data_IF_823072660937
#
_entry.id   IF_823072660937
#
_cell.length_a   1.000
_cell.length_b   1.000
_cell.length_c   1.000
_cell.angle_alpha   90.00
_cell.angle_beta   90.00
_cell.angle_gamma   90.00
#
_symmetry.space_group_name_H-M   'P 1'
#
loop_
_entity.id
_entity.type
_entity.pdbx_description
1 polymer ?
#
# COMPACT_ATOMS: atom_id res chain seq x y z
N UNK A 1 29.88 56.37 -39.20
CA UNK A 1 29.47 55.25 -40.15
C UNK A 1 28.54 54.59 -38.77
N UNK A 2 27.75 54.52 -38.34
CA UNK A 2 26.45 54.03 -38.77
C UNK A 2 26.56 52.54 -38.64
N UNK A 3 25.54 51.80 -37.49
CA UNK A 3 24.68 51.18 -37.26
C UNK A 3 24.23 49.99 -36.39
N UNK A 4 23.49 50.82 -35.33
CA UNK A 4 22.60 49.76 -34.44
C UNK A 4 22.53 48.02 -34.93
N UNK A 5 22.48 47.28 -33.90
CA UNK A 5 21.83 46.25 -33.64
C UNK A 5 21.49 45.47 -32.42
N UNK A 6 20.25 45.64 -31.68
CA UNK A 6 19.65 45.09 -30.12
C UNK A 6 20.04 43.52 -30.92
N UNK A 7 20.11 42.76 -29.92
CA UNK A 7 19.79 41.27 -29.09
C UNK A 7 20.11 40.90 -28.28
N UNK A 8 19.75 40.95 -26.73
CA UNK A 8 18.31 40.25 -26.45
C UNK A 8 18.40 38.68 -26.71
N UNK A 9 18.38 38.31 -25.12
CA UNK A 9 18.37 36.88 -24.19
C UNK A 9 17.11 36.57 -24.87
N UNK A 10 16.78 35.52 -25.54
CA UNK A 10 15.90 34.58 -25.69
C UNK A 10 16.32 33.57 -25.50
N UNK A 11 14.50 32.99 -24.31
CA UNK A 11 14.76 31.58 -23.84
C UNK A 11 14.00 30.93 -24.35
N UNK A 12 14.25 29.33 -25.25
CA UNK A 12 13.09 29.00 -26.01
C UNK A 12 11.77 28.45 -25.49
N UNK A 13 10.77 28.96 -25.94
CA UNK A 13 9.66 29.27 -25.38
C UNK A 13 9.15 27.27 -25.32
N UNK A 14 7.98 27.25 -24.47
CA UNK A 14 7.13 25.73 -24.24
C UNK A 14 7.18 24.65 -25.47
N UNK A 15 7.21 23.65 -25.14
CA UNK A 15 7.08 22.80 -25.46
C UNK A 15 5.79 21.82 -24.83
N UNK A 16 4.22 22.13 -24.95
CA UNK A 16 3.16 21.95 -24.19
C UNK A 16 3.49 20.12 -24.88
N UNK A 17 3.30 19.05 -24.00
CA UNK A 17 3.03 17.41 -23.45
C UNK A 17 2.33 17.82 -24.21
N UNK A 18 1.73 16.92 -24.91
CA UNK A 18 0.59 16.77 -25.46
C UNK A 18 0.06 15.44 -25.37
N UNK A 19 -0.87 15.38 -24.38
CA UNK A 19 -1.36 14.23 -23.77
C UNK A 19 -2.79 13.53 -24.10
N UNK A 20 -2.15 13.06 -25.24
CA UNK A 20 -2.90 12.00 -26.54
C UNK A 20 -2.20 10.77 -26.59
N UNK A 21 -2.75 9.73 -26.76
CA UNK A 21 -2.92 8.39 -26.64
C UNK A 21 -1.63 7.51 -25.39
N UNK A 22 -1.66 7.72 -24.46
CA UNK A 22 -1.04 6.57 -23.64
C UNK A 22 -1.68 4.98 -24.02
N UNK A 23 -1.45 4.74 -25.59
CA UNK A 23 -1.52 3.68 -25.86
C UNK A 23 -0.15 3.07 -25.82
N UNK A 24 0.02 2.28 -24.78
CA UNK A 24 0.81 1.36 -24.31
C UNK A 24 1.78 0.36 -25.67
N UNK A 25 2.95 0.89 -25.65
CA UNK A 25 2.99 -0.17 -26.94
C UNK A 25 3.86 -1.15 -26.48
N UNK A 26 3.91 -2.88 -27.33
CA UNK A 26 4.18 -4.32 -26.79
C UNK A 26 5.64 -4.25 -26.47
N UNK A 27 6.71 -2.74 -25.96
CA UNK A 27 7.73 -2.69 -25.59
C UNK A 27 8.07 -1.79 -24.21
N UNK A 28 6.95 -1.69 -23.46
CA UNK A 28 6.91 -0.52 -22.53
C UNK A 28 6.61 -1.75 -21.40
N UNK A 29 6.21 -2.87 -21.46
CA UNK A 29 6.53 -3.70 -20.15
C UNK A 29 7.51 -3.84 -19.25
N UNK A 30 7.27 -3.57 -18.20
CA UNK A 30 8.27 -3.78 -17.49
C UNK A 30 9.22 -5.23 -17.86
N UNK A 31 10.70 -4.80 -17.99
CA UNK A 31 11.17 -6.05 -18.55
C UNK A 31 10.95 -7.36 -17.48
N UNK A 32 11.06 -8.34 -17.64
CA UNK A 32 11.27 -9.89 -16.61
C UNK A 32 12.10 -9.48 -15.98
N UNK A 33 11.73 -9.51 -14.90
CA UNK A 33 13.23 -9.24 -14.16
C UNK A 33 12.57 -7.69 -12.89
N UNK A 34 12.27 -7.38 -12.91
CA UNK A 34 11.90 -6.48 -12.00
C UNK A 34 10.83 -6.43 -11.02
N UNK A 35 9.60 -6.80 -11.65
CA UNK A 35 8.40 -6.93 -10.93
C UNK A 35 8.09 -7.36 -9.21
N UNK A 36 7.94 -7.04 -8.73
CA UNK A 36 7.77 -7.49 -7.54
C UNK A 36 8.61 -7.69 -6.40
N UNK A 37 8.94 -7.06 -5.40
CA UNK A 37 9.54 -7.76 -4.24
C UNK A 37 9.76 -9.50 -4.11
N UNK A 38 11.09 -9.68 -4.60
CA UNK A 38 11.16 -11.08 -4.42
C UNK A 38 10.87 -11.79 -3.02
N UNK A 39 10.38 -13.37 -2.91
CA UNK A 39 10.48 -13.64 -2.14
C UNK A 39 11.97 -13.44 -1.77
N UNK A 40 12.01 -12.00 -0.82
CA UNK A 40 13.11 -12.23 0.34
C UNK A 40 13.02 -12.34 1.45
N UNK A 41 12.82 -13.93 0.93
CA UNK A 41 12.90 -14.70 2.33
C UNK A 41 14.48 -14.49 2.62
N UNK A 42 14.42 -13.42 3.92
CA UNK A 42 15.76 -13.63 4.73
C UNK A 42 16.58 -14.71 4.04
N UNK A 43 18.06 -14.50 3.86
CA UNK A 43 18.91 -15.75 3.16
C UNK A 43 18.62 -16.87 4.35
N UNK A 44 18.54 -17.48 5.31
CA UNK A 44 18.20 -18.69 5.97
C UNK A 44 16.91 -19.35 5.10
N UNK A 45 16.01 -18.87 5.31
CA UNK A 45 14.81 -19.18 4.46
C UNK A 45 14.78 -19.60 3.18
N UNK A 46 15.06 -19.31 2.44
CA UNK A 46 16.15 -19.84 0.83
C UNK A 46 16.82 -21.20 1.25
N UNK A 47 18.05 -20.55 2.12
CA UNK A 47 18.82 -21.98 2.63
C UNK A 47 18.77 -23.06 2.96
N UNK A 48 17.17 -22.64 3.88
CA UNK A 48 16.62 -24.02 4.32
C UNK A 48 15.82 -24.73 3.49
N UNK A 49 15.23 -24.18 2.40
CA UNK A 49 14.53 -25.14 1.42
C UNK A 49 15.47 -25.61 0.28
N UNK A 50 16.65 -24.50 0.25
CA UNK A 50 17.37 -25.52 -0.99
C UNK A 50 18.37 -26.78 0.09
N UNK A 51 18.75 -26.88 1.31
CA UNK A 51 19.06 -27.82 2.27
C UNK A 51 17.56 -29.15 2.43
N UNK A 52 16.12 -28.73 2.52
CA UNK A 52 16.11 -29.79 2.38
C UNK A 52 15.73 -30.39 1.32
N UNK A 53 15.91 -30.17 0.00
CA UNK A 53 15.48 -30.24 -1.29
C UNK A 53 16.73 -31.37 -1.91
N UNK A 54 18.25 -31.23 -1.38
CA UNK A 54 19.49 -31.76 -1.22
C UNK A 54 19.16 -32.46 -0.63
N UNK A 55 19.01 -32.47 0.87
CA UNK A 55 18.45 -33.59 1.57
C UNK A 55 17.50 -34.84 0.93
N UNK A 56 16.55 -34.43 0.08
CA UNK A 56 15.99 -35.65 -0.53
C UNK A 56 16.29 -36.37 -1.33
N UNK A 57 17.06 -35.48 -2.28
CA UNK A 57 18.25 -35.66 -3.86
C UNK A 57 18.84 -36.91 -3.13
N UNK A 58 19.56 -36.55 -2.27
CA UNK A 58 20.67 -37.88 -1.79
C UNK A 58 19.96 -38.97 -0.68
N UNK A 59 19.07 -38.35 0.53
CA UNK A 59 18.42 -39.44 1.36
C UNK A 59 17.75 -40.80 0.34
N UNK A 60 16.51 -40.40 -0.29
CA UNK A 60 15.68 -41.11 -0.79
C UNK A 60 16.46 -42.63 -1.96
N UNK A 61 17.59 -42.17 -2.55
CA UNK A 61 18.19 -42.78 -3.19
C UNK A 61 19.08 -43.85 -2.15
N UNK A 62 19.55 -43.30 -1.37
CA UNK A 62 20.38 -44.30 -0.53
C UNK A 62 19.39 -45.10 0.62
N UNK A 63 18.28 -44.70 1.01
CA UNK A 63 17.63 -45.38 1.70
C UNK A 63 16.90 -46.47 0.67
N UNK A 64 16.78 -46.35 -0.70
CA UNK A 64 16.08 -47.31 -1.04
C UNK A 64 17.25 -48.65 -2.05
N UNK A 65 18.57 -48.09 -1.95
CA UNK A 65 19.73 -48.94 -2.30
C UNK A 65 19.79 -49.56 -0.62
N UNK A 66 19.92 -49.09 -0.04
CA UNK A 66 19.80 -49.77 1.45
C UNK A 66 19.17 -50.83 1.85
N UNK A 67 17.55 -50.58 1.73
CA UNK A 67 16.83 -51.77 1.65
C UNK A 67 16.70 -53.00 1.09
N UNK A 68 16.97 -52.42 -0.37
CA UNK A 68 17.01 -53.53 -1.38
C UNK A 68 18.50 -54.89 -0.68
N UNK A 69 18.79 -54.45 0.59
CA UNK A 69 19.73 -56.21 0.68
C UNK A 69 20.71 -56.08 0.16
N UNK A 70 21.82 -54.69 -0.11
CA UNK A 70 23.21 -55.07 -0.17
C UNK A 70 23.80 -55.52 -1.65
N UNK A 71 22.86 -56.10 -2.63
CA UNK A 71 23.13 -56.75 -4.10
C UNK A 71 24.42 -56.15 -4.94
N UNK A 72 23.93 -54.50 -4.09
CA UNK A 72 25.65 -53.83 -5.14
C UNK A 72 27.06 -53.81 -4.33
N UNK A 73 26.71 -54.46 -3.32
CA UNK A 73 28.32 -54.48 -2.17
C UNK A 73 29.50 -54.24 -3.09
N UNK A 74 30.00 -54.21 -4.14
CA UNK A 74 31.21 -53.47 -4.70
C UNK A 74 31.23 -52.41 -5.29
N UNK A 75 32.02 -51.91 -6.18
CA UNK A 75 32.75 -50.44 -7.02
C UNK A 75 31.34 -50.15 -7.22
N UNK A 76 30.03 -50.36 -6.88
CA UNK A 76 29.09 -49.19 -7.63
C UNK A 76 28.62 -48.43 -6.45
N UNK A 77 28.74 -48.51 -5.14
CA UNK A 77 28.30 -47.62 -3.85
C UNK A 77 29.10 -46.61 -4.22
N UNK A 78 30.68 -46.37 -4.60
CA UNK A 78 31.41 -44.82 -4.34
C UNK A 78 30.59 -44.72 -5.85
N UNK A 79 30.65 -45.29 -7.16
CA UNK A 79 30.12 -44.75 -7.89
C UNK A 79 28.64 -44.11 -7.42
N UNK A 80 27.62 -44.78 -7.02
CA UNK A 80 26.41 -43.91 -6.46
C UNK A 80 26.43 -42.59 -5.61
N UNK A 81 27.46 -42.46 -5.13
CA UNK A 81 27.92 -41.50 -4.03
C UNK A 81 28.18 -40.29 -4.65
N UNK A 82 29.44 -40.91 -5.70
CA UNK A 82 29.94 -39.70 -6.45
C UNK A 82 28.78 -38.81 -7.46
N UNK A 83 27.34 -40.20 -8.28
CA UNK A 83 26.76 -39.43 -9.17
C UNK A 83 26.07 -38.75 -7.69
N UNK A 84 25.10 -39.05 -6.97
CA UNK A 84 24.12 -38.31 -5.92
C UNK A 84 24.85 -36.86 -5.63
N UNK A 85 26.42 -36.91 -5.45
CA UNK A 85 26.91 -35.62 -4.85
C UNK A 85 26.85 -34.96 -5.94
N UNK A 86 27.07 -35.30 -7.13
CA UNK A 86 27.45 -34.61 -8.69
C UNK A 86 25.96 -33.97 -8.71
N UNK A 87 24.83 -34.84 -9.05
CA UNK A 87 23.87 -34.45 -8.83
C UNK A 87 23.22 -33.51 -8.00
N UNK A 88 23.48 -33.38 -6.63
CA UNK A 88 22.95 -32.25 -5.96
C UNK A 88 23.69 -31.47 -5.82
N UNK A 89 24.95 -31.09 -5.89
CA UNK A 89 26.07 -29.82 -6.32
C UNK A 89 25.77 -29.21 -8.02
N UNK A 90 25.07 -29.91 -8.94
CA UNK A 90 24.49 -29.56 -10.16
C UNK A 90 23.29 -29.15 -9.89
N UNK A 91 22.85 -28.97 -8.91
CA UNK A 91 20.78 -29.33 -8.91
C UNK A 91 21.00 -27.64 -8.13
N UNK A 92 22.08 -27.35 -6.73
CA UNK A 92 22.06 -26.24 -6.39
C UNK A 92 23.03 -25.09 -7.22
N UNK A 93 24.03 -25.73 -8.05
CA UNK A 93 24.72 -24.31 -9.01
C UNK A 93 23.52 -23.96 -9.85
N UNK A 94 22.54 -25.11 -10.56
CA UNK A 94 21.81 -24.29 -11.65
C UNK A 94 20.91 -23.92 -10.55
N UNK A 95 19.76 -24.06 -9.56
CA UNK A 95 19.11 -23.22 -8.75
C UNK A 95 19.38 -21.80 -8.94
N UNK A 96 20.43 -21.76 -8.21
CA UNK A 96 21.40 -20.24 -7.64
C UNK A 96 21.76 -19.49 -8.79
N UNK A 97 22.27 -20.32 -9.94
CA UNK A 97 22.83 -19.49 -11.07
C UNK A 97 22.48 -19.20 -11.80
N UNK A 98 21.26 -20.08 -12.27
CA UNK A 98 20.25 -20.45 -13.65
C UNK A 98 19.34 -19.31 -13.78
N UNK A 99 18.76 -18.41 -12.58
CA UNK A 99 18.13 -17.55 -12.93
C UNK A 99 18.76 -16.21 -13.12
N UNK A 100 19.90 -16.05 -13.84
CA UNK A 100 20.69 -15.20 -13.61
C UNK A 100 21.26 -15.29 -15.36
N UNK A 101 20.94 -16.62 -16.16
CA UNK A 101 21.25 -16.80 -16.95
C UNK A 101 20.19 -16.47 -18.07
N UNK A 102 20.94 -16.18 -19.51
CA UNK A 102 20.49 -16.64 -20.93
C UNK A 102 19.28 -17.78 -20.84
N UNK A 103 17.84 -17.30 -21.69
CA UNK A 103 16.82 -18.89 -22.05
C UNK A 103 17.78 -19.83 -22.64
N UNK A 104 18.73 -19.49 -23.64
CA UNK A 104 19.23 -20.90 -23.70
C UNK A 104 20.43 -21.83 -22.71
N UNK A 105 21.29 -21.04 -22.00
CA UNK A 105 21.88 -21.39 -20.97
C UNK A 105 21.05 -22.08 -20.20
N UNK A 106 19.93 -21.41 -19.50
CA UNK A 106 18.83 -22.25 -18.71
C UNK A 106 18.72 -23.65 -19.23
N UNK A 107 17.75 -23.88 -20.44
CA UNK A 107 17.83 -24.93 -21.36
C UNK A 107 18.91 -26.24 -20.89
N UNK A 108 19.83 -25.55 -21.46
CA UNK A 108 21.44 -26.24 -21.27
C UNK A 108 21.56 -27.06 -19.94
N UNK A 109 21.41 -25.96 -18.78
CA UNK A 109 21.47 -26.34 -17.17
C UNK A 109 20.52 -27.48 -16.58
N UNK A 110 19.70 -27.65 -17.66
CA UNK A 110 18.24 -28.44 -16.92
C UNK A 110 18.68 -29.65 -18.02
N UNK A 111 19.40 -29.03 -18.94
CA UNK A 111 19.50 -30.80 -19.81
C UNK A 111 20.94 -31.44 -19.31
N UNK A 112 21.59 -30.75 -18.39
CA UNK A 112 23.19 -31.34 -17.66
C UNK A 112 22.19 -32.08 -16.06
N UNK A 113 20.99 -31.86 -15.93
CA UNK A 113 20.40 -32.27 -14.51
C UNK A 113 19.65 -33.57 -15.22
N UNK A 114 19.12 -33.32 -16.45
CA UNK A 114 18.49 -34.97 -17.18
C UNK A 114 19.63 -35.44 -17.41
N UNK A 115 20.58 -35.25 -18.05
CA UNK A 115 21.94 -36.22 -18.17
C UNK A 115 22.46 -36.90 -16.97
N UNK A 116 23.00 -36.01 -16.22
CA UNK A 116 23.61 -36.55 -14.67
C UNK A 116 22.50 -37.46 -13.94
N UNK A 117 21.18 -36.69 -14.21
CA UNK A 117 20.37 -37.43 -13.33
C UNK A 117 19.78 -39.46 -13.76
N UNK A 118 19.78 -39.31 -15.12
CA UNK A 118 19.86 -40.72 -16.11
C UNK A 118 21.24 -41.28 -16.04
N UNK A 119 22.04 -41.43 -14.84
CA UNK A 119 23.28 -42.10 -14.52
C UNK A 119 22.56 -42.86 -13.39
N UNK A 120 21.88 -42.43 -12.60
CA UNK A 120 21.49 -43.04 -11.37
C UNK A 120 20.72 -44.41 -11.71
N UNK A 121 19.89 -44.77 -12.46
CA UNK A 121 19.33 -46.24 -12.98
C UNK A 121 20.37 -47.04 -13.69
N UNK A 122 21.52 -46.25 -14.36
CA UNK A 122 22.83 -47.19 -15.04
C UNK A 122 23.57 -47.81 -13.89
N UNK A 123 23.82 -46.85 -12.73
CA UNK A 123 24.76 -47.45 -11.70
C UNK A 123 24.03 -48.56 -11.10
N UNK A 124 22.66 -48.24 -10.77
CA UNK A 124 21.52 -49.13 -9.56
C UNK A 124 21.90 -50.69 -10.40
N UNK A 125 21.52 -50.76 -11.75
CA UNK A 125 20.86 -52.04 -12.33
C UNK A 125 19.12 -51.33 -12.27
N UNK A 126 18.16 -50.77 -11.67
CA UNK A 126 16.98 -50.13 -11.54
C UNK A 126 16.27 -48.93 -11.98
N UNK A 127 16.06 -49.41 -12.95
CA UNK A 127 15.01 -48.38 -14.12
C UNK A 127 13.67 -47.61 -13.31
N UNK A 128 13.30 -47.96 -11.86
CA UNK A 128 12.68 -47.06 -11.18
C UNK A 128 13.15 -46.03 -10.69
N UNK A 129 14.33 -46.11 -10.50
CA UNK A 129 15.38 -44.50 -10.43
C UNK A 129 15.27 -43.41 -11.30
N UNK A 130 14.52 -43.72 -12.26
CA UNK A 130 14.04 -42.51 -12.87
C UNK A 130 13.42 -41.58 -12.27
N UNK A 131 12.16 -42.02 -11.48
CA UNK A 131 11.64 -40.75 -10.64
C UNK A 131 12.44 -39.50 -9.72
N UNK A 132 13.85 -39.85 -10.06
CA UNK A 132 14.69 -38.77 -9.08
C UNK A 132 15.25 -37.71 -10.17
N UNK A 133 14.45 -37.65 -11.66
CA UNK A 133 14.09 -36.80 -13.12
C UNK A 133 13.48 -35.75 -12.26
N UNK A 134 13.00 -35.84 -11.30
CA UNK A 134 11.69 -35.15 -10.78
C UNK A 134 12.47 -33.90 -9.97
N UNK A 135 13.48 -33.74 -9.64
CA UNK A 135 14.74 -32.64 -9.71
C UNK A 135 15.01 -31.56 -10.45
N UNK A 136 15.25 -32.81 -12.13
CA UNK A 136 15.44 -32.00 -12.74
C UNK A 136 14.00 -31.16 -13.48
N UNK A 137 13.05 -31.80 -13.31
CA UNK A 137 11.56 -31.63 -13.24
C UNK A 137 11.63 -29.79 -12.67
N UNK A 138 11.61 -29.71 -11.15
CA UNK A 138 11.83 -29.28 -10.16
C UNK A 138 12.52 -27.71 -11.17
N UNK A 139 14.24 -27.92 -11.16
CA UNK A 139 14.67 -27.06 -11.83
C UNK A 139 13.89 -26.58 -13.43
N UNK A 140 13.42 -27.14 -13.84
CA UNK A 140 12.82 -26.89 -15.13
C UNK A 140 11.21 -26.11 -15.12
N UNK A 141 10.94 -26.31 -14.01
CA UNK A 141 9.40 -25.56 -13.49
C UNK A 141 9.85 -23.74 -13.37
N UNK A 142 11.47 -23.89 -12.05
CA UNK A 142 11.70 -22.44 -11.91
C UNK A 142 11.83 -21.51 -13.14
N UNK A 143 13.58 -22.32 -13.90
CA UNK A 143 14.20 -22.01 -15.04
C UNK A 143 13.45 -21.29 -16.21
N UNK A 144 12.30 -22.44 -16.84
CA UNK A 144 12.27 -22.17 -18.49
C UNK A 144 10.33 -21.61 -18.20
N UNK A 145 9.79 -21.64 -19.13
CA UNK A 145 8.37 -21.13 -19.66
C UNK A 145 7.68 -22.36 -19.06
N UNK A 146 6.64 -22.10 -18.60
CA UNK A 146 5.14 -22.85 -18.16
C UNK A 146 5.05 -24.11 -19.26
N UNK A 147 5.06 -23.51 -20.42
CA UNK A 147 5.12 -24.97 -21.40
C UNK A 147 6.01 -25.66 -21.63
N UNK A 148 7.20 -25.28 -21.53
CA UNK A 148 8.56 -26.14 -21.67
C UNK A 148 8.54 -27.04 -20.79
N UNK A 149 8.46 -26.84 -18.92
CA UNK A 149 8.75 -26.99 -18.10
C UNK A 149 7.80 -28.72 -18.41
N UNK A 150 6.29 -28.53 -18.59
CA UNK A 150 5.50 -29.30 -19.06
C UNK A 150 5.70 -29.96 -20.34
N UNK A 151 6.88 -30.02 -21.18
CA UNK A 151 7.16 -30.92 -21.96
C UNK A 151 7.89 -31.47 -21.58
N UNK A 152 9.23 -31.08 -20.72
CA UNK A 152 10.24 -31.98 -19.98
C UNK A 152 9.47 -33.15 -18.98
N UNK A 153 8.58 -32.33 -18.26
CA UNK A 153 7.84 -33.51 -17.65
C UNK A 153 7.23 -34.67 -18.16
N UNK A 154 6.47 -34.34 -19.31
CA UNK A 154 6.26 -34.97 -20.01
C UNK A 154 7.08 -36.40 -20.86
N UNK A 155 7.88 -35.61 -21.08
CA UNK A 155 9.07 -36.39 -21.70
C UNK A 155 9.67 -37.23 -20.74
N UNK A 156 9.88 -37.11 -19.16
CA UNK A 156 10.80 -37.73 -17.93
C UNK A 156 9.88 -39.03 -17.70
N UNK A 157 8.01 -38.67 -17.74
CA UNK A 157 7.00 -39.97 -17.39
C UNK A 157 6.77 -40.96 -18.88
N UNK A 158 7.22 -40.23 -19.57
CA UNK A 158 7.43 -41.16 -20.82
C UNK A 158 8.47 -41.75 -21.29
N UNK A 159 9.72 -41.27 -20.85
CA UNK A 159 11.07 -42.37 -20.42
C UNK A 159 10.92 -43.40 -19.65
N UNK A 160 10.42 -43.24 -18.49
CA UNK A 160 9.79 -43.82 -17.65
C UNK A 160 9.25 -45.03 -17.99
N UNK A 161 8.00 -44.51 -18.71
CA UNK A 161 7.42 -45.79 -19.37
C UNK A 161 8.02 -46.60 -19.93
N UNK A 162 8.50 -45.86 -20.86
CA UNK A 162 9.42 -46.83 -21.63
C UNK A 162 10.27 -47.77 -21.04
N UNK A 163 11.18 -47.15 -20.01
CA UNK A 163 12.56 -47.67 -19.67
C UNK A 163 12.01 -49.10 -18.73
N UNK A 164 10.56 -48.72 -17.68
CA UNK A 164 10.17 -49.92 -17.05
C UNK A 164 9.80 -51.16 -17.58
N UNK A 165 8.76 -50.48 -19.09
CA UNK A 165 8.30 -51.39 -19.72
C UNK A 165 9.21 -52.22 -20.66
N UNK A 166 10.97 -51.99 -21.07
CA UNK A 166 11.58 -52.78 -21.74
C UNK A 166 12.42 -53.61 -20.77
N UNK A 167 12.70 -53.11 -19.59
CA UNK A 167 13.82 -53.31 -18.91
C UNK A 167 12.85 -54.65 -17.63
N UNK A 168 11.78 -54.08 -17.12
CA UNK A 168 11.10 -55.03 -16.06
C UNK A 168 9.97 -56.15 -16.90
N UNK A 169 9.48 -55.68 -18.26
CA UNK A 169 8.28 -56.29 -18.90
C UNK A 169 7.08 -55.56 -18.27
N UNK A 170 6.79 -54.52 -17.23
CA UNK A 170 5.96 -54.13 -16.79
C UNK A 170 5.94 -52.44 -16.80
N UNK A 171 5.04 -51.78 -16.59
CA UNK A 171 4.94 -50.30 -16.41
C UNK A 171 5.15 -49.62 -14.58
N UNK A 172 5.64 -49.11 -14.59
CA UNK A 172 5.48 -48.64 -12.97
C UNK A 172 5.33 -46.97 -12.80
N UNK A 173 3.58 -47.54 -12.54
CA UNK A 173 2.41 -47.02 -12.76
C UNK A 173 2.49 -45.74 -12.06
N UNK A 174 3.52 -46.23 -10.29
CA UNK A 174 3.29 -45.51 -9.22
C UNK A 174 4.33 -44.09 -9.30
N UNK A 175 5.69 -44.78 -9.86
CA UNK A 175 6.57 -43.40 -10.16
C UNK A 175 6.04 -42.75 -11.07
N UNK A 176 5.57 -43.42 -12.32
CA UNK A 176 4.98 -42.12 -13.86
C UNK A 176 3.62 -41.40 -13.19
N UNK A 177 2.94 -41.52 -12.29
CA UNK A 177 1.71 -40.69 -11.73
C UNK A 177 2.46 -40.06 -10.96
N UNK A 178 3.37 -40.18 -9.75
CA UNK A 178 3.94 -39.25 -9.15
C UNK A 178 5.25 -38.50 -9.21
N UNK A 179 5.30 -38.28 -11.28
CA UNK A 179 6.26 -37.85 -11.93
C UNK A 179 5.21 -36.64 -12.73
N UNK A 180 4.25 -37.07 -13.22
CA UNK A 180 3.32 -36.19 -13.67
C UNK A 180 2.53 -35.50 -12.60
N UNK A 181 1.82 -35.72 -11.98
CA UNK A 181 1.25 -35.18 -10.30
C UNK A 181 2.81 -34.20 -10.13
N UNK A 182 3.58 -34.14 -10.11
CA UNK A 182 4.58 -33.58 -9.10
C UNK A 182 4.99 -32.22 -10.23
N UNK A 183 5.12 -32.97 -11.59
CA UNK A 183 5.24 -31.73 -12.68
C UNK A 183 4.07 -30.90 -12.82
N UNK A 184 2.90 -31.28 -12.71
CA UNK A 184 1.69 -30.61 -12.76
C UNK A 184 0.85 -29.31 -11.48
N UNK A 185 1.52 -30.45 -10.74
CA UNK A 185 1.64 -29.32 -9.03
C UNK A 185 2.32 -28.35 -9.00
N UNK A 186 3.74 -28.31 -9.22
CA UNK A 186 4.47 -27.13 -9.22
C UNK A 186 4.43 -26.58 -10.32
N UNK A 187 4.21 -27.08 -11.46
CA UNK A 187 3.58 -25.67 -12.62
C UNK A 187 2.44 -24.94 -12.08
N UNK A 188 1.58 -25.67 -11.66
CA UNK A 188 0.24 -24.96 -11.09
C UNK A 188 0.57 -23.76 -10.08
N UNK A 189 1.36 -24.52 -8.94
CA UNK A 189 1.34 -23.67 -7.82
C UNK A 189 2.80 -22.51 -8.18
N UNK A 190 3.83 -23.04 -9.40
CA UNK A 190 4.49 -21.63 -9.50
C UNK A 190 3.77 -20.44 -10.68
N UNK A 191 3.01 -20.86 -11.29
CA UNK A 191 1.74 -19.84 -12.09
C UNK A 191 1.40 -19.09 -11.12
N UNK A 192 0.27 -19.84 -10.54
CA UNK A 192 -0.07 -19.21 -9.35
C UNK A 192 0.45 -17.97 -8.74
N UNK A 193 1.57 -18.69 -7.98
CA UNK A 193 2.49 -17.84 -7.37
C UNK A 193 2.89 -16.32 -8.39
N UNK A 194 3.41 -16.48 -9.49
CA UNK A 194 3.66 -15.89 -10.36
C UNK A 194 2.32 -14.69 -10.90
N UNK A 195 0.91 -15.41 -10.91
CA UNK A 195 -0.14 -14.36 -11.36
C UNK A 195 -0.48 -13.38 -10.17
N UNK A 196 -0.27 -14.34 -8.42
CA UNK A 196 -0.69 -13.93 -7.25
C UNK A 196 0.17 -12.48 -7.30
N UNK A 197 1.60 -12.56 -7.43
CA UNK A 197 2.33 -11.53 -7.43
C UNK A 197 2.43 -10.33 -8.67
N UNK A 198 1.86 -10.89 -10.01
CA UNK A 198 1.67 -9.44 -10.77
C UNK A 198 0.46 -9.25 -10.52
N UNK A 199 -0.46 -9.62 -9.70
CA UNK A 199 -1.98 -9.15 -9.48
C UNK A 199 -1.73 -7.60 -8.33
N UNK A 200 -0.13 -8.61 -7.39
CA UNK A 200 -0.29 -7.22 -6.38
C UNK A 200 0.49 -6.47 -6.70
N UNK A 201 1.31 -6.43 -7.51
CA UNK A 201 1.95 -5.35 -8.73
C UNK A 201 0.89 -3.99 -9.01
N UNK A 202 -0.21 -5.06 -9.62
CA UNK A 202 -1.03 -4.13 -10.13
C UNK A 202 -1.91 -3.31 -9.84
N UNK A 203 -2.29 -3.63 -8.38
CA UNK A 203 -3.01 -2.82 -7.07
C UNK A 203 -2.08 -1.69 -7.12
N UNK A 204 -0.86 -2.47 -6.61
CA UNK A 204 0.21 -1.04 -5.93
C UNK A 204 -0.19 0.20 -7.19
N UNK A 205 0.17 -0.01 -8.24
CA UNK A 205 -0.10 0.93 -9.68
C UNK A 205 -0.90 1.43 -9.62
N UNK A 206 -2.46 0.78 -9.54
CA UNK A 206 -3.48 1.49 -9.51
C UNK A 206 -4.05 2.44 -8.60
N UNK A 207 -3.24 1.48 -7.20
CA UNK A 207 -3.36 2.91 -6.31
C UNK A 207 -2.75 3.83 -5.88
N UNK A 208 -1.63 3.94 -6.67
CA UNK A 208 -0.96 4.90 -6.56
C UNK A 208 -0.87 6.13 -7.60
N UNK A 209 -1.84 5.35 -9.24
CA UNK A 209 -2.33 6.00 -9.85
C UNK A 209 -4.06 6.78 -9.71
N UNK A 210 -4.89 6.59 -8.56
CA UNK A 210 -6.18 7.03 -8.41
C UNK A 210 -5.56 8.06 -7.26
N UNK A 211 -4.36 7.91 -6.57
CA UNK A 211 -3.63 9.41 -5.19
C UNK A 211 -3.56 10.30 -6.50
N UNK A 212 -2.69 9.94 -7.86
CA UNK A 212 -2.78 11.03 -8.66
C UNK A 212 -3.54 11.74 -8.97
N UNK A 213 -4.50 10.52 -9.52
CA UNK A 213 -5.90 11.82 -10.00
C UNK A 213 -6.53 12.19 -9.24
N UNK A 214 -6.15 11.70 -8.03
CA UNK A 214 -7.12 12.39 -7.02
C UNK A 214 -6.78 14.14 -6.38
N UNK A 215 -4.95 13.64 -6.91
CA UNK A 215 -4.38 15.31 -6.66
C UNK A 215 -4.60 16.34 -7.64
N UNK A 216 -4.76 15.55 -8.80
CA UNK A 216 -5.24 16.35 -10.47
C UNK A 216 -6.27 17.09 -9.90
N UNK A 217 -6.94 16.06 -9.69
CA UNK A 217 -8.57 16.84 -9.72
C UNK A 217 -8.71 18.13 -8.83
N UNK A 218 -7.86 17.67 -7.42
CA UNK A 218 -8.01 19.01 -6.34
C UNK A 218 -6.90 20.10 -6.54
N UNK A 219 -6.02 19.74 -7.55
CA UNK A 219 -5.11 20.60 -8.56
C UNK A 219 -6.49 21.72 -9.24
N UNK A 220 -7.06 21.03 -10.17
CA UNK A 220 -7.96 21.44 -10.79
C UNK A 220 -9.12 22.30 -10.65
N UNK A 221 -9.73 21.59 -9.56
CA UNK A 221 -10.70 22.66 -8.75
C UNK A 221 -10.78 23.55 -8.10
N UNK A 222 -9.39 23.95 -7.64
CA UNK A 222 -8.04 24.57 -6.31
C UNK A 222 -8.02 25.80 -7.71
N UNK A 223 -7.77 25.52 -8.41
CA UNK A 223 -7.57 26.29 -9.81
C UNK A 223 -8.69 27.30 -10.46
N UNK A 224 -9.94 26.45 -10.36
CA UNK A 224 -11.01 27.36 -10.95
C UNK A 224 -11.68 28.21 -10.04
N UNK A 225 -11.47 27.86 -8.50
CA UNK A 225 -11.91 28.65 -7.47
C UNK A 225 -11.08 29.84 -7.38
N UNK A 226 -9.48 29.68 -7.50
CA UNK A 226 -8.87 30.73 -7.47
C UNK A 226 -8.72 31.75 -8.25
N UNK A 227 -9.00 30.74 -9.74
CA UNK A 227 -8.92 31.46 -10.70
C UNK A 227 -10.12 33.03 -10.87
N UNK A 228 -11.29 32.60 -10.81
CA UNK A 228 -12.04 33.34 -10.59
C UNK A 228 -12.50 34.38 -9.66
N UNK A 229 -11.96 34.05 -8.46
CA UNK A 229 -11.81 34.51 -7.35
C UNK A 229 -10.92 35.84 -7.07
N UNK A 230 -9.58 35.86 -7.50
CA UNK A 230 -8.39 36.23 -7.83
C UNK A 230 -8.97 37.37 -9.28
N UNK A 231 -8.74 36.97 -10.19
CA UNK A 231 -9.72 37.77 -10.86
C UNK A 231 -11.04 38.75 -10.50
N UNK A 232 -11.60 38.69 -10.28
CA UNK A 232 -12.84 39.63 -9.77
C UNK A 232 -12.08 40.28 -8.21
N UNK A 233 -11.03 39.49 -7.40
CA UNK A 233 -10.73 40.72 -6.76
C UNK A 233 -9.80 41.77 -7.49
N UNK A 234 -8.90 41.61 -8.46
CA UNK A 234 -8.08 42.44 -9.49
C UNK A 234 -8.97 43.46 -10.14
N UNK A 235 -10.26 42.62 -10.80
CA UNK A 235 -11.14 43.65 -11.59
C UNK A 235 -11.31 45.17 -11.01
N UNK A 236 -12.26 44.45 -9.66
CA UNK A 236 -12.80 45.27 -8.50
C UNK A 236 -11.73 46.29 -7.87
N UNK A 237 -10.67 45.83 -7.53
CA UNK A 237 -9.49 46.79 -6.91
C UNK A 237 -9.28 47.90 -8.26
N UNK A 238 -9.31 47.15 -9.59
CA UNK A 238 -9.06 48.09 -10.46
C UNK A 238 -10.05 49.34 -10.27
N UNK A 239 -11.41 49.02 -10.12
CA UNK A 239 -12.39 49.77 -10.40
C UNK A 239 -12.02 50.99 -8.98
N UNK A 240 -11.78 50.58 -7.58
CA UNK A 240 -11.60 51.17 -6.63
C UNK A 240 -10.63 51.78 -6.94
N UNK A 241 -9.38 51.95 -7.63
CA UNK A 241 -7.97 52.67 -7.89
C UNK A 241 -8.76 53.88 -9.22
N UNK A 242 -9.24 53.43 -9.99
CA UNK A 242 -10.44 54.64 -10.91
C UNK A 242 -10.90 55.55 -10.45
N UNK A 243 -12.07 54.75 -9.48
CA UNK A 243 -12.84 56.07 -8.54
C UNK A 243 -12.21 56.75 -7.43
N UNK A 244 -10.69 56.30 -7.20
CA UNK A 244 -10.06 57.27 -6.60
C UNK A 244 -9.41 58.59 -7.52
N UNK A 245 -8.73 58.25 -8.24
CA UNK A 245 -8.31 58.80 -9.14
C UNK A 245 -9.35 59.55 -10.17
N UNK A 246 -10.65 59.47 -10.08
CA UNK A 246 -11.72 60.19 -10.85
C UNK A 246 -12.16 61.45 -9.41
N UNK A 247 -11.78 61.33 -8.66
CA UNK A 247 -12.25 61.97 -7.74
C UNK A 247 -14.35 61.85 -6.84
N UNK A 248 -14.02 60.42 -7.10
CA UNK A 248 -15.40 59.20 -6.80
C UNK A 248 -15.35 59.53 -5.59
N UNK A 249 -17.14 59.76 -4.91
CA UNK A 249 -17.40 59.62 -3.46
C UNK A 249 -16.59 58.71 -2.78
N UNK A 250 -15.87 59.10 -1.25
CA UNK A 250 -15.11 57.86 -0.89
C UNK A 250 -15.88 57.05 -0.18
N UNK A 251 -17.36 57.16 0.39
CA UNK A 251 -18.45 55.74 0.04
C UNK A 251 -18.18 54.78 -0.70
N UNK A 252 -18.44 55.04 -1.63
CA UNK A 252 -18.54 54.27 -3.03
C UNK A 252 -17.20 52.96 -3.22
N UNK A 253 -15.71 54.02 -3.02
CA UNK A 253 -14.30 53.14 -2.95
C UNK A 253 -14.06 52.18 -1.11
N UNK A 254 -15.47 52.78 -0.44
CA UNK A 254 -15.30 52.07 0.65
C UNK A 254 -15.69 50.61 0.48
N UNK A 255 -17.12 50.93 -0.32
CA UNK A 255 -18.23 49.89 -0.26
C UNK A 255 -17.28 48.66 -1.47
N UNK A 256 -16.11 49.06 -2.98
CA UNK A 256 -15.73 47.73 -2.90
C UNK A 256 -14.25 47.80 -2.35
N UNK A 257 -13.83 48.19 -1.47
CA UNK A 257 -12.75 47.49 -0.75
C UNK A 257 -13.60 46.39 0.20
N UNK A 258 -14.24 46.47 1.02
CA UNK A 258 -15.22 46.10 1.73
C UNK A 258 -15.51 44.43 0.77
N UNK A 259 -16.11 44.78 -0.29
CA UNK A 259 -16.38 43.50 -1.15
C UNK A 259 -14.86 42.86 -1.53
N UNK A 260 -14.32 43.57 -2.22
CA UNK A 260 -12.90 42.47 -1.80
C UNK A 260 -12.35 42.19 -0.61
N UNK A 261 -12.32 42.23 0.67
CA UNK A 261 -12.65 41.56 1.71
C UNK A 261 -13.34 40.98 1.93
N UNK A 262 -14.70 40.65 1.60
CA UNK A 262 -15.63 39.25 1.80
C UNK A 262 -15.83 38.63 0.81
N UNK A 263 -14.72 38.88 -0.80
CA UNK A 263 -14.51 38.02 -1.44
C UNK A 263 -13.35 37.16 -0.95
N UNK A 264 -12.04 37.87 -0.47
CA UNK A 264 -10.94 37.26 -0.02
C UNK A 264 -11.40 36.27 0.86
N UNK A 265 -12.27 36.48 1.94
CA UNK A 265 -12.86 35.80 3.31
C UNK A 265 -13.35 34.63 2.48
N UNK A 266 -14.30 34.85 1.43
CA UNK A 266 -15.16 33.24 1.13
C UNK A 266 -14.12 32.43 0.37
N UNK A 267 -13.58 33.05 -0.17
CA UNK A 267 -11.92 32.23 -1.17
C UNK A 267 -11.72 31.36 -0.06
N UNK A 268 -11.34 31.71 0.97
CA UNK A 268 -10.19 31.41 1.62
C UNK A 268 -10.88 30.03 2.70
N UNK A 269 -12.36 30.02 3.06
CA UNK A 269 -13.09 29.06 3.47
C UNK A 269 -13.65 28.34 2.43
N UNK A 270 -13.77 28.64 0.75
CA UNK A 270 -14.30 27.37 -0.05
C UNK A 270 -12.86 26.63 -0.27
N UNK A 271 -11.72 26.93 0.06
CA UNK A 271 -10.31 26.45 -0.20
C UNK A 271 -10.35 25.32 0.69
N UNK A 272 -10.42 26.14 2.56
CA UNK A 272 -10.36 25.44 3.35
C UNK A 272 -11.62 24.14 3.56
N UNK A 273 -12.68 24.27 2.35
CA UNK A 273 -13.38 23.38 2.96
C UNK A 273 -13.17 22.47 1.93
N UNK A 274 -12.67 22.57 0.65
CA UNK A 274 -12.48 21.53 -0.36
C UNK A 274 -10.78 20.53 -0.09
N UNK A 275 -10.23 21.77 0.68
CA UNK A 275 -8.46 21.00 1.09
C UNK A 275 -8.60 19.81 2.14
N UNK A 276 -9.36 20.20 3.36
CA UNK A 276 -9.90 19.66 4.49
C UNK A 276 -10.77 18.81 4.64
N UNK A 277 -12.07 19.16 3.92
CA UNK A 277 -13.39 18.09 3.93
C UNK A 277 -12.87 16.86 3.41
N UNK A 278 -11.84 16.33 2.97
CA UNK A 278 -11.07 15.33 2.05
C UNK A 278 -9.90 14.54 2.71
N UNK A 279 -9.47 14.71 3.72
CA UNK A 279 -8.51 14.14 4.59
C UNK A 279 -9.11 14.19 5.87
N UNK A 280 -9.35 12.98 6.31
CA UNK A 280 -9.34 12.17 7.74
C UNK A 280 -8.56 13.18 8.42
N UNK A 281 -9.01 13.52 9.42
CA UNK A 281 -7.92 14.02 10.71
C UNK A 281 -7.30 12.98 11.20
N UNK A 282 -6.30 12.39 11.71
CA UNK A 282 -5.50 11.84 12.13
C UNK A 282 -5.76 12.81 13.85
N UNK A 283 -6.26 11.67 14.14
CA UNK A 283 -6.82 12.18 16.04
C UNK A 283 -5.40 12.18 16.91
N UNK A 284 -3.95 11.75 16.60
CA UNK A 284 -2.69 11.59 17.42
C UNK A 284 -2.21 12.90 16.77
N UNK A 285 -2.30 13.24 15.19
CA UNK A 285 -1.55 14.47 15.07
C UNK A 285 -2.53 15.72 15.77
N UNK A 286 -3.63 15.91 15.92
CA UNK A 286 -4.50 16.46 16.43
C UNK A 286 -4.35 16.75 17.58
N UNK A 287 -4.21 15.27 18.59
CA UNK A 287 -3.74 15.56 19.96
C UNK A 287 -1.83 16.28 20.28
N UNK A 288 -1.06 15.98 19.18
CA UNK A 288 -0.10 16.61 18.94
C UNK A 288 -0.48 18.36 18.73
N UNK A 289 -1.07 18.82 17.75
CA UNK A 289 -1.51 20.22 17.41
C UNK A 289 -2.06 20.56 18.91
N UNK A 290 -2.97 20.15 19.29
CA UNK A 290 -3.92 20.28 20.48
C UNK A 290 -2.76 20.78 21.59
N UNK A 291 -1.84 20.13 22.34
CA UNK A 291 -0.52 20.07 23.31
C UNK A 291 0.16 21.44 22.90
N UNK A 292 0.50 21.62 21.87
CA UNK A 292 1.48 22.67 21.33
C UNK A 292 0.19 24.00 21.36
N UNK A 293 -0.56 24.03 20.46
CA UNK A 293 -1.61 25.40 20.79
C UNK A 293 -2.05 25.75 21.97
N UNK A 294 -2.92 24.83 23.20
CA UNK A 294 -2.33 25.25 24.41
C UNK A 294 -1.49 25.98 24.96
N UNK A 295 0.04 24.82 24.87
CA UNK A 295 1.07 25.73 25.61
C UNK A 295 1.41 26.76 25.09
N UNK A 296 1.36 27.12 23.52
CA UNK A 296 1.71 27.95 23.00
C UNK A 296 0.56 29.74 23.07
N UNK A 297 -0.84 29.24 23.63
CA UNK A 297 -1.44 30.22 24.75
C UNK A 297 -1.03 30.32 26.06
N UNK A 298 0.21 29.35 26.22
CA UNK A 298 0.01 29.84 28.22
C UNK A 298 -0.49 28.98 28.44
N UNK A 299 -1.46 28.39 28.66
CA UNK A 299 -2.41 27.31 28.90
C UNK A 299 -1.75 26.17 29.79
N UNK A 300 -2.08 25.55 30.62
CA UNK A 300 -1.70 24.38 31.39
C UNK A 300 -2.17 23.19 30.62
N UNK A 301 -1.36 22.34 29.81
CA UNK A 301 -2.48 20.90 29.17
C UNK A 301 -2.71 19.56 29.77
N UNK A 302 -3.11 19.06 29.74
CA UNK A 302 -2.61 17.49 30.18
C UNK A 302 -3.68 17.29 28.74
N UNK A 303 -3.08 16.16 27.85
CA UNK A 303 -3.30 15.66 26.41
C UNK A 303 -2.63 14.41 26.56
N UNK A 304 -3.28 13.47 25.97
CA UNK A 304 -2.77 11.92 25.94
C UNK A 304 -2.08 12.12 24.46
N UNK A 305 -0.82 11.08 24.81
CA UNK A 305 0.01 10.97 23.22
C UNK A 305 -0.86 10.61 22.23
N UNK A 306 -1.38 9.67 22.50
CA UNK A 306 -2.29 8.31 21.14
C UNK A 306 -3.37 8.00 21.66
N UNK A 307 -4.33 8.72 20.70
CA UNK A 307 -5.56 8.24 20.81
C UNK A 307 -6.00 6.41 20.49
N UNK A 308 -5.05 5.31 21.08
CA UNK A 308 -5.10 4.49 20.64
C UNK A 308 -6.60 3.31 21.14
N UNK A 309 -6.94 4.56 22.16
CA UNK A 309 -8.61 3.65 23.27
C UNK A 309 -9.54 3.81 22.22
N UNK A 310 -9.27 5.07 21.14
CA UNK A 310 -11.05 5.18 20.39
C UNK A 310 -10.88 4.44 19.46
N UNK A 311 -12.13 3.60 19.16
CA UNK A 311 -12.23 2.96 17.98
C UNK A 311 -12.35 3.89 16.41
N UNK A 312 -11.70 3.25 15.75
CA UNK A 312 -10.97 3.35 14.54
C UNK A 312 -12.15 4.25 13.58
N UNK A 313 -13.06 4.07 13.93
CA UNK A 313 -14.65 4.58 13.23
C UNK A 313 -14.54 5.81 13.51
N UNK A 314 -14.30 6.30 15.22
CA UNK A 314 -14.94 8.03 15.49
C UNK A 314 -13.70 8.41 15.13
N UNK A 315 -12.61 8.27 15.19
CA UNK A 315 -11.04 9.19 15.14
C UNK A 315 -11.48 10.14 14.55
N UNK A 316 -11.74 10.20 13.37
CA UNK A 316 -12.16 11.43 12.33
C UNK A 316 -13.20 12.65 13.24
N UNK A 317 -14.37 12.07 13.89
CA UNK A 317 -14.90 12.92 14.19
C UNK A 317 -15.10 13.49 15.90
N UNK A 318 -14.17 12.57 16.48
CA UNK A 318 -12.96 12.82 17.81
C UNK A 318 -12.31 13.88 17.38
N UNK A 319 -11.74 13.96 16.19
CA UNK A 319 -10.58 14.85 16.04
C UNK A 319 -11.13 16.32 15.54
N UNK A 320 -12.24 16.01 15.07
CA UNK A 320 -12.98 17.45 14.83
C UNK A 320 -13.45 18.11 15.96
N UNK A 321 -14.21 17.43 17.10
CA UNK A 321 -14.18 17.74 18.39
C UNK A 321 -13.10 18.25 19.24
N UNK A 322 -12.06 17.63 18.94
CA UNK A 322 -10.89 18.20 19.65
C UNK A 322 -10.42 19.20 19.48
N UNK A 323 -10.30 19.68 18.03
CA UNK A 323 -9.74 20.55 17.60
C UNK A 323 -10.69 21.76 17.54
N UNK A 324 -12.31 22.08 17.53
CA UNK A 324 -12.75 23.01 17.89
C UNK A 324 -12.69 23.23 19.43
N UNK A 325 -13.07 22.45 20.38
CA UNK A 325 -12.47 22.27 22.01
C UNK A 325 -11.69 23.08 22.09
N UNK A 326 -10.35 22.87 22.17
CA UNK A 326 -9.23 23.11 22.15
C UNK A 326 -9.13 24.69 21.40
N UNK A 327 -9.64 24.67 20.08
CA UNK A 327 -9.91 26.19 19.77
C UNK A 327 -10.66 27.13 21.04
N UNK A 328 -11.90 26.47 21.26
CA UNK A 328 -12.79 27.44 21.97
C UNK A 328 -12.17 27.71 23.17
N UNK A 329 -11.36 27.01 23.86
CA UNK A 329 -10.64 27.19 25.20
C UNK A 329 -10.07 28.34 24.61
N UNK A 330 -8.72 28.06 23.81
CA UNK A 330 -7.74 29.37 23.52
C UNK A 330 -8.68 30.40 23.46
N UNK A 331 -9.90 30.65 22.48
CA UNK A 331 -10.42 31.97 22.18
C UNK A 331 -11.67 32.80 23.02
N UNK A 332 -11.78 31.82 23.93
CA UNK A 332 -13.25 32.35 24.59
C UNK A 332 -13.27 32.13 26.24
N UNK A 333 -12.15 30.99 26.73
CA UNK A 333 -12.52 30.42 28.17
C UNK A 333 -11.98 31.61 29.16
N UNK A 334 -10.19 31.92 28.95
CA UNK A 334 -9.51 32.33 29.51
C UNK A 334 -8.77 31.36 30.90
N UNK A 335 -9.36 29.92 30.27
CA UNK A 335 -8.50 28.99 31.62
C UNK A 335 -6.93 29.35 31.34
N UNK A 336 -6.78 28.68 32.50
CA UNK A 336 -5.35 28.44 33.13
C UNK A 336 -5.16 27.19 32.53
N UNK A 337 -6.01 26.14 32.92
CA UNK A 337 -5.40 25.08 32.72
C UNK A 337 -6.42 24.13 31.99
N UNK A 338 -6.58 23.13 31.19
CA UNK A 338 -7.16 22.14 29.99
C UNK A 338 -6.65 20.78 30.29
N UNK A 339 -7.98 20.09 30.09
CA UNK A 339 -7.42 18.69 30.22
C UNK A 339 -8.18 18.05 29.11
N UNK A 340 -7.77 16.96 28.58
CA UNK A 340 -8.41 16.26 27.55
C UNK A 340 -8.24 14.82 27.80
N UNK A 341 -9.41 14.56 27.45
CA UNK A 341 -9.87 12.80 28.22
C UNK A 341 -10.33 11.90 27.15
N UNK A 342 -10.07 10.56 26.57
CA UNK A 342 -11.02 10.12 26.29
C UNK A 342 -11.11 8.20 26.43
N UNK A 343 -12.30 7.82 26.37
CA UNK A 343 -12.56 6.25 26.15
C UNK A 343 -12.79 5.94 24.44
N UNK A 344 -12.81 4.98 24.25
CA UNK A 344 -13.36 4.23 23.18
C UNK A 344 -14.46 4.11 22.20
N UNK A 345 -15.57 5.10 23.24
CA UNK A 345 -16.71 5.71 22.37
C UNK A 345 -17.03 6.92 23.23
N UNK A 346 -15.90 7.95 23.99
CA UNK A 346 -16.33 9.47 24.06
C UNK A 346 -14.98 10.14 24.12
N UNK A 347 -15.09 11.30 24.44
CA UNK A 347 -13.94 12.26 24.22
C UNK A 347 -14.37 13.34 24.76
N UNK A 348 -13.62 13.81 26.12
CA UNK A 348 -13.89 15.24 26.81
C UNK A 348 -13.09 16.03 27.07
N UNK A 349 -13.00 17.38 26.77
CA UNK A 349 -12.12 18.95 26.65
C UNK A 349 -13.03 19.40 28.15
N UNK A 350 -12.14 19.46 29.10
CA UNK A 350 -12.27 20.37 29.81
C UNK A 350 -11.37 21.42 30.43
N UNK A 351 -11.80 22.83 30.44
CA UNK A 351 -11.27 23.64 31.13
C UNK A 351 -11.46 24.66 32.34
N UNK A 352 -10.59 25.01 33.11
CA UNK A 352 -10.66 25.54 34.37
C UNK A 352 -11.43 27.25 34.10
N UNK A 353 -11.87 27.88 32.79
CA UNK A 353 -11.95 29.17 32.86
C UNK A 353 -13.61 29.68 33.30
N UNK A 354 -13.61 30.72 32.70
CA UNK A 354 -14.95 31.50 33.17
C UNK A 354 -16.35 30.85 33.26
N UNK A 355 -16.52 29.55 31.87
CA UNK A 355 -17.62 28.19 32.19
C UNK A 355 -18.98 29.21 31.61
N UNK A 356 -18.31 30.30 30.68
CA UNK A 356 -19.47 30.81 29.86
C UNK A 356 -20.62 29.91 28.94
N UNK A 357 -21.51 29.67 29.11
CA UNK A 357 -22.20 28.79 28.44
C UNK A 357 -23.01 29.46 27.46
N UNK A 358 -23.36 29.07 26.27
CA UNK A 358 -23.63 29.94 25.35
C UNK A 358 -25.19 29.21 25.58
N UNK A 359 -25.89 29.92 26.19
CA UNK A 359 -27.18 29.53 26.09
C UNK A 359 -27.81 28.34 24.81
N UNK A 360 -28.97 28.22 25.00
CA UNK A 360 -29.67 27.50 24.04
C UNK A 360 -30.40 28.53 22.63
N UNK A 361 -30.94 29.44 23.66
CA UNK A 361 -31.79 30.55 23.13
C UNK A 361 -30.31 31.89 22.31
N UNK A 362 -29.03 31.55 22.63
CA UNK A 362 -28.06 32.39 22.07
C UNK A 362 -27.20 31.74 20.52
N UNK A 363 -27.99 30.49 19.96
CA UNK A 363 -27.41 29.90 19.01
C UNK A 363 -27.94 31.27 17.75
N UNK A 364 -28.55 32.59 17.94
CA UNK A 364 -29.13 33.07 16.67
C UNK A 364 -28.08 34.81 16.86
N UNK A 365 -27.92 35.14 17.78
CA UNK A 365 -27.22 36.77 18.50
C UNK A 365 -26.25 37.14 18.62
N UNK A 366 -24.94 36.61 18.42
CA UNK A 366 -23.58 37.29 18.30
C UNK A 366 -22.90 36.97 17.38
N UNK A 367 -22.70 38.09 16.03
CA UNK A 367 -22.19 37.76 14.84
C UNK A 367 -20.89 36.70 14.65
N UNK A 368 -20.89 35.84 14.69
CA UNK A 368 -18.98 34.93 13.72
C UNK A 368 -18.97 33.54 14.94
N UNK A 369 -19.46 33.21 15.81
CA UNK A 369 -18.95 32.39 16.89
C UNK A 369 -19.67 31.18 17.04
N UNK A 370 -21.14 30.89 16.87
CA UNK A 370 -22.13 29.56 17.00
C UNK A 370 -22.62 28.60 16.49
N UNK A 371 -21.53 28.83 15.04
CA UNK A 371 -21.73 27.29 13.85
C UNK A 371 -20.50 26.50 14.16
N UNK A 372 -20.03 26.53 15.04
CA UNK A 372 -18.72 25.20 15.57
C UNK A 372 -19.22 24.27 15.93
N UNK A 373 -20.11 24.46 17.09
CA UNK A 373 -20.85 22.97 17.74
C UNK A 373 -21.78 22.89 17.20
N UNK A 374 -22.75 23.65 16.59
CA UNK A 374 -23.69 23.17 16.17
C UNK A 374 -22.99 21.79 14.67
N UNK A 375 -22.11 22.53 13.76
CA UNK A 375 -21.71 21.82 12.56
C UNK A 375 -21.11 20.50 13.25
N UNK A 376 -20.29 20.35 14.85
CA UNK A 376 -19.66 19.36 15.46
C UNK A 376 -21.50 18.01 16.35
N UNK A 377 -22.43 18.52 16.00
CA UNK A 377 -23.45 18.47 16.64
C UNK A 377 -24.28 17.53 15.66
N UNK A 378 -24.41 17.90 14.63
CA UNK A 378 -24.51 17.35 13.30
C UNK A 378 -23.83 16.28 12.62
N UNK A 379 -22.81 16.11 12.96
CA UNK A 379 -21.48 15.52 12.31
C UNK A 379 -21.20 14.29 13.39
N UNK A 380 -21.75 14.75 14.97
CA UNK A 380 -21.82 13.58 15.97
C UNK A 380 -23.17 12.82 15.44
N UNK A 381 -24.17 13.17 15.66
CA UNK A 381 -25.53 12.44 15.33
C UNK A 381 -25.40 11.48 14.03
N UNK A 382 -24.68 12.46 13.19
CA UNK A 382 -24.33 11.24 11.98
C UNK A 382 -24.11 10.08 11.88
N UNK A 383 -23.15 9.53 13.40
CA UNK A 383 -22.42 8.60 13.50
C UNK A 383 -23.16 7.97 15.02
N UNK A 384 -24.57 8.17 15.07
CA UNK A 384 -25.68 7.80 16.29
C UNK A 384 -24.73 8.86 17.67
N UNK A 385 -23.76 9.59 17.73
CA UNK A 385 -23.80 10.10 18.70
C UNK A 385 -24.52 11.36 19.21
N UNK A 386 -24.15 11.76 20.31
CA UNK A 386 -24.70 13.41 20.93
C UNK A 386 -23.01 13.96 21.72
N UNK A 387 -23.28 15.62 21.34
CA UNK A 387 -22.24 16.49 21.93
C UNK A 387 -23.37 17.27 23.36
N UNK A 388 -22.59 16.94 24.62
CA UNK A 388 -22.98 17.58 25.66
C UNK A 388 -21.99 19.04 25.78
N UNK A 389 -22.60 19.94 26.32
CA UNK A 389 -21.74 21.09 26.88
C UNK A 389 -22.44 21.39 28.22
N UNK A 390 -21.53 21.50 29.36
CA UNK A 390 -21.81 21.89 30.61
C UNK A 390 -20.44 22.88 31.43
N UNK A 391 -21.29 23.51 32.24
CA UNK A 391 -20.03 23.95 33.31
C UNK A 391 -19.57 23.29 34.24
N UNK A 392 -18.40 23.46 34.90
CA UNK A 392 -18.16 22.73 35.45
C UNK A 392 -17.91 22.61 37.13
N UNK A 393 -18.93 22.00 37.82
CA UNK A 393 -19.08 22.57 39.00
C UNK A 393 -18.04 23.70 40.12
N UNK A 394 -16.40 23.38 39.54
CA UNK A 394 -15.82 23.88 40.46
C UNK A 394 -15.28 25.56 39.69
N UNK A 395 -16.25 25.65 38.53
CA UNK A 395 -15.44 26.86 37.36
C UNK A 395 -15.51 26.13 36.08
N UNK A 396 -15.44 26.73 34.76
CA UNK A 396 -14.94 26.07 33.51
C UNK A 396 -15.92 25.31 33.32
N UNK A 397 -15.57 24.89 31.87
CA UNK A 397 -16.73 24.61 30.27
C UNK A 397 -15.60 23.02 30.29
N UNK A 398 -17.26 21.86 30.04
CA UNK A 398 -16.95 20.41 29.43
C UNK A 398 -17.43 20.36 28.40
N UNK A 399 -16.80 20.39 27.46
CA UNK A 399 -17.64 19.47 26.04
C UNK A 399 -17.27 18.11 25.89
N UNK A 400 -18.35 17.62 25.75
CA UNK A 400 -18.46 15.95 25.91
C UNK A 400 -18.95 15.05 24.59
N UNK A 401 -18.34 14.57 23.57
CA UNK A 401 -18.70 13.69 22.58
C UNK A 401 -19.21 12.65 23.34
N UNK A 402 -19.89 12.14 22.68
CA UNK A 402 -20.02 10.78 23.39
C UNK A 402 -21.45 9.73 21.95
N UNK A 403 -20.61 8.35 21.91
CA UNK A 403 -21.58 7.43 21.18
C UNK A 403 -21.71 6.48 21.96
N UNK A 404 -23.21 6.10 21.92
CA UNK A 404 -23.59 5.10 22.24
C UNK A 404 -23.51 3.94 21.86
N UNK A 405 -22.39 2.68 22.29
CA UNK A 405 -22.13 1.32 22.40
C UNK A 405 -23.48 0.33 22.02
N UNK A 406 -24.14 0.59 21.08
CA UNK A 406 -24.95 -0.19 20.78
C UNK A 406 -24.25 -1.82 20.12
N UNK A 407 -24.16 -2.98 21.02
CA UNK A 407 -23.61 -4.13 20.47
C UNK A 407 -24.49 -4.97 18.89
N UNK A 408 -23.75 -5.15 17.81
CA UNK A 408 -24.14 -5.53 16.83
C UNK A 408 -25.15 -6.42 17.16
N UNK A 409 -27.11 -6.44 16.79
CA UNK A 409 -27.69 -7.19 16.74
C UNK A 409 -27.54 -7.95 15.61
N UNK A 410 -27.32 -9.66 16.29
CA UNK A 410 -26.98 -10.61 15.28
C UNK A 410 -28.02 -10.79 14.19
N UNK A 411 -28.04 -11.30 12.92
CA UNK A 411 -29.16 -11.14 12.38
C UNK A 411 -29.62 -12.42 12.52
N UNK A 412 -31.15 -12.24 12.09
CA UNK A 412 -32.19 -12.75 12.56
C UNK A 412 -32.05 -14.16 11.94
N UNK A 413 -31.76 -15.24 12.63
CA UNK A 413 -32.12 -17.06 12.12
C UNK A 413 -33.20 -16.86 11.57
N UNK A 414 -33.72 -17.03 10.28
CA UNK A 414 -34.81 -17.19 9.56
C UNK A 414 -34.62 -18.92 9.51
#
# INVERSE_FOLDING_TARGET
>A
MARHTHHGHALPEGRLVNVESTRFGPRQWPVEGQGVGAWQQSGPARLRGHVLVVLLIVLVPLVTVHMDGGRSAGLRRPLLVADLVLYAGSFLVVTHVGQRQSRWRRSLMVGWLLVVGSALPVVTGDVTMLVHLAYAIVAAVVLLPARASRLVGLGVASAQVIATRVVDGRVDWDGTWLLVLLTLSFSSLFLLARVVSQLSAARAVIAHQSVVDERNRLARDLHDVLGHTVATIALKGGVARRMLESDVDRDSVRTEVRDIEELSRKAMREIRSTIFDTRSVSLDDELANAALALRAAGISATVPGTGDVVRFELRDVFAHVLREGVTNVIKHSRARRCEVRFGETWLEVEDDGNGRIFAKDAWAAEAGGGYGLLGLAERLRAVGGNLTTGRVRTGGFLLRAEVENRPARPPAAA
#
